data_IF_892599487218
#
_entry.id   IF_892599487218
#
_cell.length_a   1.000
_cell.length_b   1.000
_cell.length_c   1.000
_cell.angle_alpha   90.00
_cell.angle_beta   90.00
_cell.angle_gamma   90.00
#
_symmetry.space_group_name_H-M   'P 1'
#
loop_
_entity.id
_entity.type
_entity.pdbx_description
1 polymer ?
#
# COMPACT_ATOMS: atom_id res chain seq x y z
N UNK A 1 68.87 4.24 -3.17
CA UNK A 1 67.73 3.26 -3.28
C UNK A 1 66.67 3.40 -2.59
N UNK A 2 65.99 4.07 -2.92
CA UNK A 2 64.54 4.50 -2.47
C UNK A 2 63.26 3.92 -3.10
N UNK A 3 62.59 2.92 -3.01
CA UNK A 3 61.10 2.17 -3.53
C UNK A 3 60.25 3.05 -2.82
N UNK A 4 59.67 3.73 -3.93
CA UNK A 4 58.15 3.94 -3.92
C UNK A 4 57.09 3.10 -3.66
N UNK A 5 56.37 3.16 -2.72
CA UNK A 5 55.29 2.54 -2.85
C UNK A 5 53.81 2.99 -3.05
N UNK A 6 53.42 3.71 -4.22
CA UNK A 6 52.39 3.82 -4.63
C UNK A 6 51.39 2.86 -4.30
N UNK A 7 50.31 3.25 -3.67
CA UNK A 7 48.87 2.48 -3.38
C UNK A 7 48.25 3.12 -4.49
N UNK A 8 47.60 2.22 -4.91
CA UNK A 8 46.31 2.39 -6.46
C UNK A 8 45.16 2.35 -4.96
N UNK A 9 44.78 3.65 -5.54
CA UNK A 9 43.31 3.67 -4.66
C UNK A 9 42.37 3.09 -5.62
N UNK A 10 41.77 1.65 -5.39
CA UNK A 10 40.95 1.44 -6.09
C UNK A 10 39.94 2.31 -6.16
N UNK A 11 38.90 2.68 -7.43
CA UNK A 11 37.67 3.78 -7.30
C UNK A 11 36.78 2.51 -6.61
N UNK A 12 35.59 2.86 -5.40
CA UNK A 12 34.93 2.08 -5.12
C UNK A 12 33.78 1.98 -6.48
N UNK A 13 33.64 1.07 -6.71
CA UNK A 13 32.68 1.16 -7.84
C UNK A 13 31.14 1.05 -6.83
N UNK A 14 30.64 1.73 -6.78
CA UNK A 14 29.12 1.47 -6.44
C UNK A 14 28.39 0.35 -7.03
N UNK A 15 27.97 -0.57 -6.55
CA UNK A 15 27.49 -1.55 -7.31
C UNK A 15 25.99 -1.23 -7.25
N UNK A 16 25.55 -0.70 -8.49
CA UNK A 16 24.47 -0.42 -9.01
C UNK A 16 23.84 -1.65 -8.79
N UNK A 17 23.21 -2.13 -7.49
CA UNK A 17 22.47 -3.21 -7.69
C UNK A 17 21.21 -2.97 -8.84
N UNK A 18 21.05 -3.67 -9.84
CA UNK A 18 20.31 -3.95 -11.23
C UNK A 18 18.84 -4.78 -10.45
N UNK A 19 18.43 -3.58 -9.66
CA UNK A 19 16.77 -3.13 -9.21
C UNK A 19 16.15 -3.35 -10.30
N UNK A 20 15.45 -4.72 -10.03
CA UNK A 20 14.47 -5.03 -11.10
C UNK A 20 13.30 -4.30 -10.49
N UNK A 21 13.22 -3.20 -11.80
CA UNK A 21 12.04 -2.04 -11.06
C UNK A 21 10.93 -2.98 -11.73
N UNK A 22 9.72 -3.47 -10.64
CA UNK A 22 8.49 -4.06 -10.43
C UNK A 22 7.96 -3.27 -11.12
N UNK A 23 7.30 -3.13 -12.31
CA UNK A 23 6.70 -2.20 -12.98
C UNK A 23 4.95 -2.84 -12.59
N UNK A 24 4.04 -1.78 -12.19
CA UNK A 24 2.67 -2.15 -12.05
C UNK A 24 1.90 -1.91 -13.18
N UNK A 25 0.96 -2.93 -13.33
CA UNK A 25 -0.23 -2.42 -14.61
C UNK A 25 -1.44 -2.74 -14.36
N UNK A 26 -2.32 -2.53 -14.75
CA UNK A 26 -3.71 -2.14 -15.03
C UNK A 26 -4.29 -3.22 -15.71
N UNK A 27 -4.90 -4.24 -15.60
CA UNK A 27 -5.64 -5.28 -16.49
C UNK A 27 -6.68 -4.00 -17.69
N UNK A 28 -6.86 -4.92 -18.93
CA UNK A 28 -7.30 -3.93 -19.70
C UNK A 28 -9.00 -4.39 -19.69
N UNK A 29 -9.58 -5.26 -18.66
CA UNK A 29 -10.85 -6.01 -18.15
C UNK A 29 -11.37 -4.98 -17.33
N UNK A 30 -10.43 -4.61 -15.83
CA UNK A 30 -10.60 -3.86 -15.37
C UNK A 30 -10.76 -2.73 -15.56
N UNK A 31 -9.81 -2.15 -16.08
CA UNK A 31 -10.34 -1.01 -16.60
C UNK A 31 -11.35 -0.83 -17.61
N UNK A 32 -11.66 -1.81 -18.05
CA UNK A 32 -13.19 -1.48 -18.71
C UNK A 32 -14.06 -1.39 -17.88
N UNK A 33 -14.41 -1.70 -16.92
CA UNK A 33 -15.45 -1.87 -15.47
C UNK A 33 -15.05 -0.62 -14.93
N UNK A 34 -14.43 -0.34 -14.56
CA UNK A 34 -13.64 0.85 -14.25
C UNK A 34 -12.67 1.84 -14.08
N UNK A 35 -13.14 2.35 -15.57
CA UNK A 35 -12.72 3.35 -15.78
C UNK A 35 -11.22 4.34 -15.77
N UNK A 36 -12.04 4.97 -14.61
CA UNK A 36 -11.21 5.93 -13.85
C UNK A 36 -10.16 5.25 -12.73
N UNK A 37 -9.96 3.90 -12.78
CA UNK A 37 -8.66 3.49 -11.84
C UNK A 37 -7.81 4.23 -12.14
N UNK A 38 -7.21 4.72 -11.19
CA UNK A 38 -5.53 4.78 -11.04
C UNK A 38 -5.22 4.44 -9.86
N UNK A 39 -3.72 4.10 -10.42
CA UNK A 39 -2.86 3.57 -8.67
C UNK A 39 -2.22 4.49 -8.90
N UNK A 40 -1.51 4.96 -7.69
CA UNK A 40 -0.54 5.58 -6.94
C UNK A 40 0.36 4.30 -6.80
N UNK A 41 1.72 4.12 -6.62
CA UNK A 41 2.93 3.54 -6.66
C UNK A 41 4.06 4.25 -5.83
N UNK A 42 4.31 3.98 -4.78
CA UNK A 42 5.41 4.13 -4.15
C UNK A 42 6.33 3.23 -3.14
N UNK A 43 7.76 3.32 -3.91
CA UNK A 43 8.59 2.23 -3.56
C UNK A 43 9.76 2.83 -2.86
N UNK A 44 10.35 2.03 -1.68
CA UNK A 44 11.03 2.40 -0.95
C UNK A 44 12.01 1.02 -0.35
N UNK A 45 13.49 1.67 0.19
CA UNK A 45 13.57 0.58 0.62
C UNK A 45 13.52 1.60 2.74
N UNK A 46 13.34 0.10 3.25
CA UNK A 46 12.45 1.09 4.58
C UNK A 46 13.51 -0.07 5.75
N UNK A 47 13.39 0.38 7.22
CA UNK A 47 13.65 -0.42 8.34
C UNK A 47 12.45 -1.10 8.96
N UNK A 48 11.92 -1.85 8.75
CA UNK A 48 10.86 -2.33 9.61
C UNK A 48 10.41 -2.59 11.01
N UNK A 49 10.84 -1.56 11.79
CA UNK A 49 10.87 -1.62 13.46
C UNK A 49 9.99 -0.73 13.94
N UNK A 50 9.71 -1.11 15.36
CA UNK A 50 8.51 -0.56 15.74
C UNK A 50 8.61 1.13 15.42
N UNK A 51 6.88 1.23 15.99
CA UNK A 51 6.52 2.76 15.16
C UNK A 51 7.30 3.81 16.13
N UNK A 52 7.84 4.87 15.93
CA UNK A 52 8.69 5.75 16.98
C UNK A 52 7.31 6.47 17.82
N UNK A 53 7.66 6.92 18.86
CA UNK A 53 6.18 7.83 19.16
C UNK A 53 5.82 9.09 18.23
N UNK A 54 6.32 10.04 18.10
CA UNK A 54 6.25 10.90 17.17
C UNK A 54 5.03 10.55 15.96
N UNK A 55 4.95 9.31 15.07
CA UNK A 55 4.17 8.69 14.44
C UNK A 55 2.77 7.88 15.19
N UNK A 56 2.76 7.64 16.43
CA UNK A 56 1.71 7.14 16.99
C UNK A 56 0.96 8.59 17.50
N UNK A 57 2.13 9.33 17.70
CA UNK A 57 0.74 10.86 18.50
C UNK A 57 0.37 11.48 16.97
N UNK A 58 0.92 11.45 15.82
CA UNK A 58 -0.06 11.77 14.50
C UNK A 58 -0.59 10.91 14.00
N UNK A 59 -1.00 9.03 14.58
CA UNK A 59 -1.99 8.48 14.24
C UNK A 59 -3.15 8.58 15.12
N UNK A 60 -2.90 9.42 16.61
CA UNK A 60 -3.85 9.37 17.64
C UNK A 60 -4.64 10.92 17.57
N UNK A 61 -3.91 11.43 16.60
CA UNK A 61 -4.40 13.31 16.30
C UNK A 61 -5.21 13.11 15.10
N UNK A 62 -4.94 12.09 14.32
CA UNK A 62 -6.06 11.71 13.47
C UNK A 62 -7.71 11.18 14.02
N UNK A 63 -6.93 9.76 14.79
CA UNK A 63 -8.16 9.41 15.47
C UNK A 63 -9.22 10.54 16.41
N UNK A 64 -8.71 11.46 17.05
CA UNK A 64 -9.15 12.52 17.78
C UNK A 64 -9.73 13.26 16.96
N UNK A 65 -9.12 14.18 15.43
CA UNK A 65 -9.95 14.66 14.55
C UNK A 65 -10.87 14.12 13.70
N UNK A 66 -10.91 12.79 13.61
CA UNK A 66 -12.14 11.87 13.07
C UNK A 66 -13.32 11.88 14.52
N UNK A 67 -13.25 11.45 15.56
CA UNK A 67 -14.24 11.66 16.81
C UNK A 67 -14.90 13.03 17.16
N UNK A 68 -13.91 13.84 16.80
CA UNK A 68 -14.15 15.52 17.00
C UNK A 68 -14.91 16.50 16.22
N UNK A 69 -15.53 15.55 15.08
CA UNK A 69 -16.21 15.82 13.76
C UNK A 69 -17.80 16.17 14.29
N UNK A 70 -18.53 17.28 14.07
CA UNK A 70 -19.99 17.16 14.58
C UNK A 70 -20.80 15.87 14.31
N UNK A 71 -20.49 14.97 12.89
CA UNK A 71 -21.14 14.35 12.42
C UNK A 71 -19.49 13.25 12.28
N UNK A 72 -19.10 12.48 12.84
CA UNK A 72 -18.19 11.73 12.52
C UNK A 72 -18.08 10.40 11.18
N UNK A 73 -19.58 10.09 11.30
CA UNK A 73 -19.77 9.08 10.19
C UNK A 73 -19.82 9.58 8.89
N UNK A 74 -19.68 10.97 8.73
CA UNK A 74 -19.34 11.81 7.78
C UNK A 74 -18.79 11.28 6.51
N UNK A 75 -16.77 10.71 7.47
CA UNK A 75 -16.31 10.32 6.91
C UNK A 75 -16.49 9.34 6.11
N UNK A 76 -17.00 8.13 5.86
CA UNK A 76 -17.58 7.09 5.31
C UNK A 76 -18.41 7.55 3.70
N UNK A 77 -18.99 9.09 3.48
CA UNK A 77 -19.39 9.33 2.57
C UNK A 77 -18.23 10.54 1.59
N UNK A 78 -17.12 9.60 1.82
CA UNK A 78 -16.23 10.90 0.96
C UNK A 78 -16.23 10.22 -0.27
N UNK A 79 -15.92 11.07 -1.49
CA UNK A 79 -16.40 10.75 -2.83
C UNK A 79 -15.05 9.36 -3.34
N UNK A 80 -13.88 9.51 -2.09
CA UNK A 80 -12.93 8.34 -2.41
C UNK A 80 -13.49 6.78 -2.19
N UNK A 81 -14.07 7.37 -1.27
CA UNK A 81 -14.86 6.03 -0.27
C UNK A 81 -15.95 5.28 -1.51
N UNK A 82 -16.87 6.04 -1.53
CA UNK A 82 -17.56 5.86 -2.70
C UNK A 82 -17.44 5.97 -4.03
N UNK A 83 -16.24 6.12 -4.66
CA UNK A 83 -15.48 5.35 -5.78
C UNK A 83 -15.18 3.92 -5.93
N UNK A 84 -14.13 3.34 -4.61
CA UNK A 84 -13.62 2.54 -4.04
C UNK A 84 -15.49 1.40 -3.81
N UNK A 85 -16.37 1.80 -3.43
CA UNK A 85 -17.39 0.95 -3.32
C UNK A 85 -18.13 0.41 -4.91
N UNK A 86 -18.03 1.74 -5.56
CA UNK A 86 -18.59 1.79 -6.84
C UNK A 86 -17.86 0.46 -7.91
N UNK A 87 -16.79 0.60 -7.61
CA UNK A 87 -15.45 0.03 -8.18
C UNK A 87 -15.53 -1.52 -7.84
N UNK A 88 -15.81 -2.41 -6.60
CA UNK A 88 -16.61 -3.01 -6.14
C UNK A 88 -17.36 -3.88 -6.14
N UNK A 89 -18.74 -3.10 -6.86
CA UNK A 89 -20.00 -2.98 -7.40
C UNK A 89 -19.69 -3.39 -8.57
N UNK A 90 -18.97 -2.66 -9.68
CA UNK A 90 -18.72 -2.87 -10.89
C UNK A 90 -17.95 -4.28 -11.20
N UNK A 91 -17.25 -4.58 -10.75
CA UNK A 91 -16.56 -5.85 -9.92
C UNK A 91 -17.45 -7.18 -10.10
N UNK A 92 -18.81 -6.70 -9.64
CA UNK A 92 -19.70 -8.27 -8.69
C UNK A 92 -19.87 -8.19 -7.47
N UNK A 93 -19.04 -7.63 -6.75
CA UNK A 93 -18.54 -7.43 -5.00
C UNK A 93 -19.79 -6.24 -4.76
N UNK A 94 -20.31 -7.23 -3.07
CA UNK A 94 -20.85 -6.40 -2.51
C UNK A 94 -19.89 -5.74 -1.67
N UNK A 95 -20.02 -4.27 -1.79
CA UNK A 95 -19.08 -3.49 -0.74
C UNK A 95 -19.77 -3.30 0.45
N UNK A 96 -20.67 -3.98 1.41
CA UNK A 96 -20.68 -4.17 2.54
C UNK A 96 -20.12 -5.31 3.49
N UNK A 97 -20.04 -6.20 2.56
CA UNK A 97 -19.07 -7.67 2.89
C UNK A 97 -17.75 -7.56 2.31
N UNK A 98 -17.25 -6.57 1.46
CA UNK A 98 -16.13 -6.17 0.92
C UNK A 98 -15.57 -5.04 1.04
N UNK A 99 -14.88 -4.56 2.17
CA UNK A 99 -14.18 -3.28 2.02
C UNK A 99 -12.97 -3.13 1.62
N UNK A 100 -12.74 -2.20 1.29
CA UNK A 100 -11.10 -1.73 1.25
C UNK A 100 -10.90 -1.16 2.46
N UNK A 101 -9.61 -1.18 2.72
CA UNK A 101 -8.56 -1.02 4.00
C UNK A 101 -9.01 0.78 4.79
N UNK A 102 -9.22 1.55 3.75
CA UNK A 102 -9.40 3.00 4.45
C UNK A 102 -10.90 2.85 5.03
N UNK A 103 -12.07 2.29 4.77
CA UNK A 103 -13.33 2.37 5.26
C UNK A 103 -13.14 1.26 5.89
N UNK A 104 -12.49 -0.11 6.29
CA UNK A 104 -12.33 -1.02 7.70
C UNK A 104 -11.86 0.07 8.92
N UNK A 105 -10.54 0.75 8.59
CA UNK A 105 -9.78 1.72 9.88
C UNK A 105 -10.75 2.65 9.84
N UNK A 106 -11.32 3.36 9.02
CA UNK A 106 -12.22 4.30 9.73
C UNK A 106 -13.44 3.94 10.37
N UNK A 107 -14.09 3.38 9.75
CA UNK A 107 -15.26 1.76 10.63
C UNK A 107 -14.29 1.80 12.18
N UNK A 108 -13.20 1.25 12.08
CA UNK A 108 -12.66 0.40 13.34
C UNK A 108 -12.71 2.12 14.53
N UNK A 109 -11.62 3.60 13.85
CA UNK A 109 -12.12 4.39 14.76
C UNK A 109 -13.16 4.81 15.27
N UNK A 110 -14.36 4.96 14.69
CA UNK A 110 -15.70 5.46 14.75
C UNK A 110 -15.94 4.19 15.45
N UNK A 111 -15.92 2.92 16.14
CA UNK A 111 -16.36 2.06 17.01
C UNK A 111 -15.28 2.30 18.14
N UNK A 112 -14.61 3.28 18.30
CA UNK A 112 -13.72 3.29 19.81
C UNK A 112 -12.62 2.44 19.66
N UNK A 113 -12.06 2.02 18.49
CA UNK A 113 -10.78 0.94 18.63
C UNK A 113 -9.81 2.06 18.03
N UNK A 114 -8.62 2.10 18.35
CA UNK A 114 -7.52 2.61 18.03
C UNK A 114 -7.24 1.99 16.47
N UNK A 115 -6.02 2.81 15.83
CA UNK A 115 -5.24 2.20 14.86
C UNK A 115 -4.80 0.72 15.39
N UNK A 116 -4.44 -0.44 14.55
CA UNK A 116 -3.60 -1.47 14.97
C UNK A 116 -1.75 -0.93 14.83
N UNK A 117 -1.21 -1.49 16.09
CA UNK A 117 -0.02 -1.15 16.05
C UNK A 117 0.41 -2.35 15.76
N UNK A 118 1.53 -2.06 14.88
CA UNK A 118 2.15 -3.65 13.85
C UNK A 118 3.78 -3.39 14.22
N UNK A 119 3.95 -2.35 13.19
CA UNK A 119 5.93 -1.95 13.19
C UNK A 119 4.80 -0.26 11.91
N UNK A 120 6.04 0.29 12.05
CA UNK A 120 6.67 2.17 11.57
C UNK A 120 6.17 1.49 9.78
N UNK A 121 6.31 0.79 9.49
CA UNK A 121 5.94 0.59 7.46
C UNK A 121 4.68 0.48 7.39
N UNK A 122 3.72 -0.63 8.50
CA UNK A 122 2.23 -0.73 8.41
C UNK A 122 1.57 0.46 8.89
N UNK A 123 1.92 0.49 10.03
CA UNK A 123 1.24 1.80 10.91
C UNK A 123 1.32 3.21 9.85
N UNK A 124 2.32 3.41 9.09
CA UNK A 124 2.60 4.80 8.18
C UNK A 124 1.61 3.89 6.55
N UNK A 125 1.31 3.12 6.34
CA UNK A 125 0.38 2.85 5.66
C UNK A 125 -1.10 2.60 6.18
N UNK A 126 -1.70 2.09 7.34
CA UNK A 126 -2.69 2.36 7.93
C UNK A 126 -3.14 3.75 8.45
N UNK A 127 -2.35 4.55 8.25
CA UNK A 127 -2.17 6.64 8.55
C UNK A 127 -2.79 6.76 7.66
N UNK A 128 -1.67 6.73 6.60
CA UNK A 128 -2.35 7.23 5.18
C UNK A 128 -3.77 6.73 4.35
N UNK A 129 -3.85 5.58 4.37
CA UNK A 129 -5.33 4.82 4.42
C UNK A 129 -6.52 5.76 4.89
N UNK A 130 -5.87 6.01 6.10
CA UNK A 130 -7.18 6.84 6.62
C UNK A 130 -6.84 8.43 6.14
N UNK A 131 -5.55 9.13 6.39
CA UNK A 131 -5.47 10.15 5.94
C UNK A 131 -6.51 10.62 4.15
N UNK A 132 -6.10 9.90 3.09
CA UNK A 132 -6.25 9.78 2.09
C UNK A 132 -7.52 9.59 1.78
N UNK A 133 -8.38 8.34 2.26
CA UNK A 133 -9.55 7.49 2.44
C UNK A 133 -8.87 7.04 0.92
N UNK A 134 -8.22 6.81 0.59
CA UNK A 134 -7.73 5.24 -0.37
C UNK A 134 -7.62 3.96 0.20
N UNK A 135 -8.02 3.25 -0.52
CA UNK A 135 -7.00 1.36 -0.01
C UNK A 135 -5.96 1.68 -0.40
N UNK A 136 -4.91 1.00 0.42
CA UNK A 136 -3.60 0.73 0.16
C UNK A 136 -3.30 -0.92 0.28
N UNK A 137 -2.03 -1.10 -0.71
CA UNK A 137 -2.13 -2.50 -0.79
C UNK A 137 -0.29 -2.24 -0.53
N UNK A 138 0.21 -3.23 0.58
CA UNK A 138 1.53 -2.74 0.70
C UNK A 138 1.85 -4.38 0.82
N UNK A 139 3.31 -4.57 -0.15
CA UNK A 139 4.10 -5.37 -0.51
C UNK A 139 5.30 -5.78 -0.17
N UNK A 140 6.07 -6.82 0.61
CA UNK A 140 7.57 -6.51 0.91
C UNK A 140 7.96 -7.21 -0.36
N UNK A 141 8.91 -6.49 -1.48
CA UNK A 141 9.70 -6.49 -3.41
C UNK A 141 10.14 -7.98 -3.03
N UNK A 142 10.93 -8.23 -1.99
CA UNK A 142 11.71 -9.67 -1.69
C UNK A 142 10.81 -10.98 -2.07
N UNK A 143 9.26 -11.12 -1.83
CA UNK A 143 8.72 -11.88 -2.64
C UNK A 143 7.46 -11.70 -3.31
N UNK A 144 7.84 -10.78 -4.19
CA UNK A 144 7.05 -10.44 -5.13
C UNK A 144 8.09 -10.61 -6.55
N UNK A 145 7.39 -11.87 -7.62
CA UNK A 145 8.16 -11.93 -9.02
C UNK A 145 7.20 -10.94 -10.08
N UNK A 146 8.84 -10.71 -11.04
CA UNK A 146 8.02 -9.90 -12.16
C UNK A 146 6.74 -8.90 -11.91
N UNK A 147 6.54 -8.28 -12.96
CA UNK A 147 5.58 -7.59 -13.05
C UNK A 147 4.24 -7.54 -11.80
N UNK A 148 3.72 -6.53 -11.35
CA UNK A 148 2.65 -6.47 -10.48
C UNK A 148 1.19 -6.38 -11.45
N UNK A 149 0.42 -7.07 -11.71
CA UNK A 149 -1.00 -6.44 -12.33
C UNK A 149 -1.92 -6.16 -11.20
N UNK A 150 -2.81 -5.28 -11.70
CA UNK A 150 -4.29 -5.00 -10.92
C UNK A 150 -5.46 -5.49 -11.91
N UNK A 151 -6.17 -6.62 -11.29
CA UNK A 151 -6.79 -6.93 -12.26
C UNK A 151 -8.16 -7.47 -10.99
N UNK A 152 -9.57 -8.36 -12.04
CA UNK A 152 -10.24 -8.86 -11.25
C UNK A 152 -10.06 -10.35 -10.96
N UNK A 153 -10.18 -10.62 -9.66
CA UNK A 153 -10.12 -12.37 -9.53
C UNK A 153 -10.61 -13.15 -10.04
N UNK A 154 -10.48 -14.20 -10.47
CA UNK A 154 -10.97 -15.53 -11.26
C UNK A 154 -11.62 -16.15 -10.39
N UNK A 155 -12.33 -17.03 -10.92
CA UNK A 155 -12.99 -18.21 -10.14
C UNK A 155 -11.96 -19.46 -9.73
N UNK A 156 -12.21 -19.85 -8.64
CA UNK A 156 -11.35 -20.81 -7.88
C UNK A 156 -9.52 -19.92 -7.32
N UNK A 157 -9.68 -18.92 -7.55
CA UNK A 157 -8.59 -18.21 -7.08
C UNK A 157 -8.74 -17.94 -5.58
N UNK A 158 -7.68 -18.15 -4.85
CA UNK A 158 -7.24 -18.03 -3.34
C UNK A 158 -6.01 -17.66 -2.87
N UNK A 159 -6.27 -16.84 -1.94
CA UNK A 159 -4.81 -17.10 -1.17
C UNK A 159 -4.91 -17.17 0.21
N UNK A 160 -4.26 -17.25 1.04
CA UNK A 160 -4.21 -17.15 2.86
C UNK A 160 -3.97 -15.76 3.25
N UNK A 161 -4.96 -15.33 3.80
CA UNK A 161 -4.26 -13.46 4.11
C UNK A 161 -4.10 -13.52 5.33
N UNK A 162 -3.67 -12.94 5.48
CA UNK A 162 -2.99 -11.89 7.15
C UNK A 162 -3.73 -12.11 8.11
N UNK A 163 -3.80 -12.99 9.05
CA UNK A 163 -4.19 -13.35 10.34
C UNK A 163 -5.75 -13.90 10.13
N UNK A 164 -6.03 -14.60 8.29
CA UNK A 164 -7.37 -15.18 8.10
C UNK A 164 -7.03 -16.80 7.49
N UNK A 165 -8.13 -16.76 6.97
CA UNK A 165 -8.30 -18.21 6.36
C UNK A 165 -7.84 -17.66 4.75
N UNK A 166 -8.02 -19.08 3.87
CA UNK A 166 -8.14 -18.73 2.24
C UNK A 166 -9.52 -18.23 1.85
N UNK A 167 -8.80 -16.67 1.65
CA UNK A 167 -9.74 -16.05 0.81
C UNK A 167 -10.52 -16.28 -0.53
N UNK A 168 -11.51 -16.28 -0.73
CA UNK A 168 -12.26 -16.40 -1.97
C UNK A 168 -12.03 -14.89 -2.53
N UNK A 169 -11.30 -15.09 -4.02
CA UNK A 169 -10.57 -13.65 -4.52
C UNK A 169 -11.84 -13.75 -5.85
N UNK A 170 -12.38 -14.58 -6.22
CA UNK A 170 -13.29 -14.10 -7.50
C UNK A 170 -13.92 -12.87 -7.66
N UNK A 171 -13.81 -12.34 -8.36
CA UNK A 171 -14.67 -10.75 -8.73
C UNK A 171 -13.83 -10.01 -7.74
N UNK A 172 -13.02 -10.05 -6.49
CA UNK A 172 -12.38 -9.14 -5.90
C UNK A 172 -11.32 -8.18 -7.08
N UNK A 173 -11.25 -6.76 -6.52
CA UNK A 173 -10.11 -6.59 -7.16
C UNK A 173 -8.89 -6.69 -6.09
N UNK A 174 -7.68 -7.36 -7.48
CA UNK A 174 -6.65 -8.07 -6.45
C UNK A 174 -4.82 -7.76 -7.80
N UNK A 175 -4.29 -7.96 -6.76
CA UNK A 175 -2.61 -7.72 -7.28
C UNK A 175 -2.14 -8.89 -7.35
N UNK A 176 -1.52 -9.39 -8.61
CA UNK A 176 -0.84 -10.69 -8.87
C UNK A 176 0.20 -10.51 -9.50
N UNK A 177 1.39 -11.08 -9.31
CA UNK A 177 2.54 -11.16 -10.10
C UNK A 177 2.88 -12.49 -10.40
N UNK A 178 4.02 -13.08 -11.08
CA UNK A 178 4.45 -14.34 -11.59
C UNK A 178 3.70 -15.24 -10.98
N UNK A 179 3.61 -15.71 -9.71
CA UNK A 179 3.29 -16.27 -9.01
C UNK A 179 2.07 -16.51 -8.73
N UNK A 180 1.36 -15.48 -8.68
CA UNK A 180 0.12 -15.57 -8.43
C UNK A 180 -0.52 -14.43 -7.87
N UNK A 181 -1.80 -14.30 -7.11
CA UNK A 181 -2.48 -13.25 -6.25
C UNK A 181 -1.73 -13.13 -4.81
N UNK A 182 -1.70 -11.72 -4.49
CA UNK A 182 -0.81 -11.39 -3.38
C UNK A 182 -1.35 -10.94 -2.76
N UNK A 183 -2.60 -9.99 -3.39
CA UNK A 183 -2.69 -8.81 -2.39
C UNK A 183 -4.08 -8.21 -3.09
N UNK A 184 -4.78 -7.32 -1.88
CA UNK A 184 -6.05 -7.27 -2.44
C UNK A 184 -6.82 -5.53 -1.69
N UNK A 185 -7.21 -4.93 -2.15
CA UNK A 185 -7.68 -3.63 -1.34
C UNK A 185 -8.44 -3.94 0.06
N UNK A 186 -9.10 -5.32 0.09
CA UNK A 186 -9.62 -5.93 1.55
C UNK A 186 -8.15 -6.49 2.05
N UNK A 187 -7.65 -7.38 1.78
CA UNK A 187 -6.83 -7.56 2.63
C UNK A 187 -5.50 -8.54 1.80
N UNK A 188 -4.37 -8.38 1.96
CA UNK A 188 -3.21 -8.90 1.63
C UNK A 188 -3.22 -10.04 1.81
N UNK A 189 -2.18 -10.63 1.20
CA UNK A 189 -1.48 -12.25 1.52
C UNK A 189 -0.23 -12.23 2.43
N UNK A 190 -0.09 -13.54 3.53
CA UNK A 190 0.56 -13.75 4.25
C UNK A 190 2.07 -13.91 3.10
N UNK A 191 2.00 -14.25 1.66
CA UNK A 191 3.14 -14.51 1.08
C UNK A 191 4.02 -12.78 0.98
N UNK A 192 3.62 -11.77 0.59
CA UNK A 192 4.20 -10.70 0.41
C UNK A 192 4.07 -9.40 1.87
N UNK A 193 3.57 -10.57 2.92
CA UNK A 193 2.80 -9.52 3.41
C UNK A 193 4.71 -8.65 4.00
N UNK A 194 4.91 -7.74 4.61
CA UNK A 194 5.60 -6.80 5.05
C UNK A 194 5.61 -7.51 7.26
N UNK A 195 7.43 -7.73 7.18
CA UNK A 195 7.83 -8.29 8.54
C UNK A 195 9.15 -7.58 9.34
N UNK A 196 9.50 -8.03 9.82
CA UNK A 196 10.67 -6.95 10.45
C UNK A 196 11.89 -7.25 10.03
N UNK A 197 11.85 -8.30 8.86
CA UNK A 197 12.90 -8.92 7.48
C UNK A 197 13.10 -7.51 6.64
N UNK A 198 11.83 -7.22 6.16
CA UNK A 198 11.53 -6.03 4.97
C UNK A 198 12.38 -5.17 5.01
N UNK A 199 12.93 -5.03 3.85
CA UNK A 199 13.91 -4.05 4.10
C UNK A 199 13.27 -2.79 2.60
N UNK A 200 12.56 -3.75 1.67
CA UNK A 200 12.20 -2.68 0.43
C UNK A 200 10.59 -3.23 0.69
N UNK A 201 9.55 -2.34 0.39
CA UNK A 201 8.16 -1.68 -0.20
C UNK A 201 7.97 -1.71 -1.43
N UNK A 202 6.94 -2.43 -1.74
CA UNK A 202 5.86 -1.64 -2.87
C UNK A 202 4.34 -1.21 -2.04
N UNK A 203 4.15 0.41 -2.00
CA UNK A 203 2.97 0.37 -1.29
C UNK A 203 1.88 1.10 -2.59
N UNK A 204 0.86 0.25 -2.91
CA UNK A 204 0.04 0.69 -4.04
C UNK A 204 -1.08 1.66 -3.31
N UNK A 205 -1.66 2.78 -3.75
CA UNK A 205 -2.95 3.73 -3.26
C UNK A 205 -3.58 3.35 -4.44
N UNK A 206 -5.11 3.41 -4.51
CA UNK A 206 -5.66 2.39 -5.30
C UNK A 206 -6.83 3.56 -5.33
N UNK A 207 -7.30 4.30 -6.32
CA UNK A 207 -7.86 5.25 -6.25
C UNK A 207 -9.17 4.53 -7.88
N UNK A 208 -10.44 4.23 -7.41
CA UNK A 208 -11.41 4.18 -8.45
C UNK A 208 -12.22 5.15 -9.54
N UNK A 209 -11.63 6.56 -8.48
CA UNK A 209 -12.31 7.72 -9.11
C UNK A 209 -11.28 8.77 -9.56
N UNK A 210 -10.23 8.67 -10.42
CA UNK A 210 -9.30 9.18 -10.83
C UNK A 210 -7.96 9.66 -10.46
N UNK A 211 -7.31 10.23 -10.57
CA UNK A 211 -6.26 10.66 -10.05
C UNK A 211 -5.92 12.04 -9.00
N UNK A 212 -6.94 12.43 -8.56
CA UNK A 212 -7.56 13.85 -8.37
C UNK A 212 -6.81 13.40 -7.22
N UNK A 213 -5.79 14.16 -6.35
CA UNK A 213 -4.73 14.46 -4.91
C UNK A 213 -4.29 12.78 -4.84
N UNK A 214 -4.22 12.36 -5.86
CA UNK A 214 -3.42 10.52 -5.43
C UNK A 214 -1.57 10.89 -5.77
N UNK A 215 -1.46 11.78 -6.40
CA UNK A 215 -0.12 12.27 -6.20
C UNK A 215 0.50 12.99 -5.06
N UNK A 216 -0.09 13.61 -4.57
CA UNK A 216 -0.02 14.30 -3.21
C UNK A 216 0.38 13.40 -2.45
N UNK A 217 -0.94 12.37 -2.50
CA UNK A 217 -0.81 11.27 -1.07
C UNK A 217 0.27 10.43 -1.55
N UNK A 218 0.60 10.04 -2.25
CA UNK A 218 2.04 9.40 -2.61
C UNK A 218 2.80 10.13 -2.33
N UNK A 219 2.98 11.61 -1.91
CA UNK A 219 4.61 12.30 -1.92
C UNK A 219 4.06 12.45 -0.41
N UNK A 220 3.33 12.72 0.13
CA UNK A 220 3.06 12.30 1.69
C UNK A 220 3.32 11.02 2.70
N UNK A 221 2.87 9.83 1.39
CA UNK A 221 3.52 8.79 2.22
C UNK A 221 4.65 8.48 2.08
N UNK A 222 5.72 9.07 1.03
CA UNK A 222 7.31 9.37 0.89
C UNK A 222 8.03 9.94 1.95
N UNK A 223 7.54 11.06 2.45
CA UNK A 223 7.68 11.65 3.61
C UNK A 223 7.78 11.35 4.97
N UNK A 224 6.64 10.33 5.05
CA UNK A 224 6.32 9.53 6.47
C UNK A 224 7.26 8.57 6.43
N UNK A 225 7.40 7.56 5.22
CA UNK A 225 8.56 7.04 5.13
C UNK A 225 9.38 6.97 5.18
N UNK A 226 10.24 7.84 4.89
CA UNK A 226 11.47 8.87 5.43
C UNK A 226 11.27 9.16 6.85
N UNK A 227 10.42 9.71 7.15
CA UNK A 227 10.53 10.31 8.62
C UNK A 227 10.74 9.50 9.85
N UNK A 228 9.85 8.20 9.54
CA UNK A 228 9.71 7.06 10.59
C UNK A 228 10.21 6.06 10.02
N UNK A 229 10.79 5.80 8.71
CA UNK A 229 10.77 4.24 8.45
C UNK A 229 12.26 4.13 8.14
N UNK A 230 12.89 4.85 8.40
CA UNK A 230 14.44 5.24 7.80
C UNK A 230 14.24 5.25 6.02
N UNK A 231 13.26 5.79 5.76
CA UNK A 231 12.70 5.29 3.91
C UNK A 231 14.25 6.34 3.10
N UNK A 232 14.61 5.41 1.87
CA UNK A 232 15.42 5.85 1.08
C UNK A 232 15.15 5.21 -0.04
N UNK A 233 15.98 5.58 -1.15
CA UNK A 233 15.80 5.42 -2.28
C UNK A 233 14.12 5.09 -3.16
N UNK A 234 13.07 6.38 -2.90
CA UNK A 234 11.90 6.53 -2.54
C UNK A 234 12.01 6.95 -4.08
N UNK A 235 10.69 6.37 -4.77
CA UNK A 235 10.35 6.24 -6.20
C UNK A 235 9.02 6.40 -5.92
N UNK A 236 8.12 7.74 -6.84
CA UNK A 236 6.49 7.34 -7.05
C UNK A 236 6.23 7.22 -8.54
N UNK A 237 5.35 6.64 -8.83
CA UNK A 237 4.87 6.48 -9.93
C UNK A 237 3.10 6.78 -10.13
N UNK A 238 2.51 7.05 -11.03
CA UNK A 238 1.25 6.67 -11.37
C UNK A 238 0.90 6.26 -12.65
N UNK A 239 -0.04 5.16 -12.14
CA UNK A 239 -0.47 4.03 -13.36
C UNK A 239 -1.68 3.86 -13.93
N UNK A 240 -2.30 4.70 -15.03
CA UNK A 240 -3.49 4.86 -15.68
C UNK A 240 -3.89 3.94 -16.74
#
# INVERSE_FOLDING_TARGET
MLRGNTSLCEPLVRQLSLWHMTTVNIDPELKKKCPSTVLGLVTARVTSQDAPAALREEMQAWEAKILGLPEPRTVLESSKIRAARSGYKALGKDPARYRGSAEALLRRILSGKNFPQINAVVDIINLMSVESRLPIGLYDLAHVKGNITFRAGRAGETYKGIGKYDLNLEGLPIFCDELGPHGSPTSDSERTMVTAATQQVAAILISFGGADGLEQSCQRMAALLQQYAGGTDIEISLVS
#
